data_IF_480248403644
#
_entry.id   IF_480248403644
#
_cell.length_a   1.000
_cell.length_b   1.000
_cell.length_c   1.000
_cell.angle_alpha   90.00
_cell.angle_beta   90.00
_cell.angle_gamma   90.00
#
_symmetry.space_group_name_H-M   'P 1'
#
loop_
_entity.id
_entity.type
_entity.pdbx_description
1 polymer ?
#
# COMPACT_ATOMS: atom_id res chain seq x y z
N UNK A 1 21.61 8.92 13.98
CA UNK A 1 21.28 8.24 13.09
C UNK A 1 20.98 7.00 12.85
N UNK A 2 19.58 6.79 12.65
CA UNK A 2 18.61 5.75 12.75
C UNK A 2 17.49 6.29 11.82
N UNK A 3 17.48 5.50 10.41
CA UNK A 3 16.42 5.60 9.14
C UNK A 3 15.33 4.80 10.40
N UNK A 4 14.35 5.76 10.36
CA UNK A 4 12.45 5.26 10.69
C UNK A 4 12.38 5.18 9.66
N UNK A 5 12.05 3.93 8.93
CA UNK A 5 10.98 3.52 7.63
C UNK A 5 10.18 3.73 8.28
N UNK A 6 9.01 4.39 8.03
CA UNK A 6 7.69 4.53 8.33
C UNK A 6 6.72 3.80 7.33
N UNK A 7 7.02 2.07 7.62
CA UNK A 7 6.35 1.00 6.54
C UNK A 7 4.99 1.20 7.49
N UNK A 8 3.69 1.76 6.96
CA UNK A 8 2.25 1.01 6.97
C UNK A 8 2.11 -0.44 7.96
N UNK A 9 1.74 -0.98 8.67
CA UNK A 9 1.94 -1.71 9.64
C UNK A 9 0.90 -2.50 8.91
N UNK A 10 1.24 -3.24 7.88
CA UNK A 10 0.70 -4.56 7.37
C UNK A 10 0.30 -5.32 8.21
N UNK A 11 -1.23 -5.19 9.11
CA UNK A 11 -2.00 -6.21 10.24
C UNK A 11 -1.44 -7.46 9.59
N UNK A 12 -1.61 -8.81 9.94
CA UNK A 12 -1.58 -9.47 10.21
C UNK A 12 -0.51 -10.64 10.35
N UNK A 13 -0.37 -10.68 11.72
CA UNK A 13 0.60 -11.88 12.11
C UNK A 13 -0.09 -12.63 12.46
N UNK A 14 -0.11 -13.88 11.96
CA UNK A 14 -1.34 -15.41 12.04
C UNK A 14 -0.03 -15.29 13.59
N UNK A 15 -0.95 -16.16 14.15
CA UNK A 15 -0.20 -17.24 15.11
C UNK A 15 0.06 -18.30 14.77
N UNK A 16 1.18 -18.90 15.32
CA UNK A 16 1.37 -20.47 14.34
C UNK A 16 0.89 -21.50 15.09
N UNK A 17 -0.06 -22.16 14.57
CA UNK A 17 -0.10 -23.28 14.93
C UNK A 17 0.27 -24.17 14.90
N UNK A 18 -0.30 -25.12 15.92
CA UNK A 18 0.81 -26.07 16.61
C UNK A 18 1.12 -27.60 15.62
N UNK A 19 2.13 -28.05 15.65
CA UNK A 19 2.55 -28.92 15.15
C UNK A 19 3.68 -29.15 13.97
N UNK A 20 4.58 -28.27 14.01
CA UNK A 20 5.71 -29.26 13.05
C UNK A 20 6.92 -28.92 13.90
N UNK A 21 8.03 -30.33 13.94
CA UNK A 21 9.49 -30.45 14.35
C UNK A 21 10.16 -29.73 13.01
N UNK A 22 11.03 -29.29 13.27
CA UNK A 22 12.28 -28.52 12.16
C UNK A 22 13.29 -29.73 12.36
N UNK A 23 13.62 -29.97 11.48
CA UNK A 23 14.85 -30.83 11.39
C UNK A 23 15.87 -29.78 10.41
N UNK A 24 16.99 -29.44 11.37
CA UNK A 24 18.06 -28.44 10.66
C UNK A 24 19.01 -29.16 9.57
N UNK A 25 19.53 -28.99 8.27
CA UNK A 25 20.31 -28.89 7.64
C UNK A 25 20.44 -30.28 6.36
N UNK A 26 19.91 -29.80 5.64
CA UNK A 26 20.89 -30.14 3.96
C UNK A 26 20.08 -29.16 2.64
N UNK A 27 20.47 -28.98 1.71
CA UNK A 27 19.74 -28.84 0.51
C UNK A 27 19.07 -29.29 0.57
N UNK A 28 17.78 -28.77 0.57
CA UNK A 28 16.88 -29.96 0.31
C UNK A 28 16.34 -29.48 -1.26
N UNK A 29 16.28 -30.62 -2.07
CA UNK A 29 16.68 -30.69 -3.76
C UNK A 29 14.53 -30.53 -4.29
N UNK A 30 13.68 -31.62 -3.39
CA UNK A 30 12.49 -31.57 -3.40
C UNK A 30 11.77 -31.15 -2.57
N UNK A 31 10.14 -30.45 -2.62
CA UNK A 31 9.02 -31.17 -1.76
C UNK A 31 8.54 -31.56 -0.88
N UNK A 32 8.80 -33.05 -1.54
CA UNK A 32 8.48 -34.46 -0.86
C UNK A 32 9.98 -34.53 0.46
N UNK A 33 10.85 -34.35 0.59
CA UNK A 33 11.69 -34.62 1.73
C UNK A 33 11.25 -33.14 2.48
N UNK A 34 10.39 -32.26 2.57
CA UNK A 34 10.26 -31.02 3.40
C UNK A 34 9.40 -31.42 4.03
N UNK A 35 7.96 -31.89 3.76
CA UNK A 35 7.13 -32.01 4.46
C UNK A 35 5.99 -33.51 4.01
N UNK A 36 5.57 -34.07 4.68
CA UNK A 36 4.54 -35.00 4.54
C UNK A 36 3.71 -34.31 4.64
N UNK A 37 3.09 -34.24 3.55
CA UNK A 37 1.80 -33.03 2.82
C UNK A 37 0.79 -33.79 3.19
N UNK A 38 -0.29 -33.81 3.56
CA UNK A 38 -1.71 -34.23 4.05
C UNK A 38 -2.63 -33.24 2.52
N UNK A 39 -2.74 -35.05 2.02
CA UNK A 39 -3.94 -34.48 0.79
C UNK A 39 -4.86 -33.57 0.80
N UNK A 40 -5.74 -33.71 1.70
CA UNK A 40 -6.76 -33.58 1.96
C UNK A 40 -6.38 -32.10 3.26
N UNK A 41 -5.57 -31.14 3.18
CA UNK A 41 -5.42 -30.04 3.30
C UNK A 41 -5.70 -28.84 2.85
N UNK A 42 -6.18 -27.95 3.25
CA UNK A 42 -6.93 -26.80 2.69
C UNK A 42 -6.10 -25.74 2.49
N UNK A 43 -5.09 -25.45 3.46
CA UNK A 43 -3.85 -24.38 3.41
C UNK A 43 -2.56 -25.18 3.40
N UNK A 44 -1.70 -24.71 2.92
CA UNK A 44 -0.44 -25.51 2.80
C UNK A 44 1.15 -24.09 3.16
N UNK A 45 1.55 -24.21 4.21
CA UNK A 45 2.54 -23.04 4.58
C UNK A 45 3.75 -23.51 3.98
N UNK A 46 4.73 -23.34 3.00
CA UNK A 46 6.04 -23.42 2.62
C UNK A 46 6.81 -22.59 2.30
N UNK A 47 6.54 -21.52 3.63
CA UNK A 47 7.25 -20.04 3.69
C UNK A 47 8.87 -20.38 3.78
N UNK A 48 10.01 -19.65 3.40
CA UNK A 48 11.24 -20.53 4.18
C UNK A 48 12.02 -21.67 3.99
N UNK A 49 11.43 -22.17 3.25
CA UNK A 49 11.76 -23.74 2.84
C UNK A 49 12.82 -23.77 1.34
N UNK A 50 13.29 -22.69 1.39
CA UNK A 50 14.80 -22.69 0.02
C UNK A 50 13.93 -23.53 -1.06
N UNK A 51 12.86 -23.53 -1.42
CA UNK A 51 12.47 -23.83 -2.77
C UNK A 51 12.68 -23.18 -4.04
N UNK A 52 13.15 -23.97 -4.79
CA UNK A 52 13.67 -23.28 -6.30
C UNK A 52 12.77 -23.82 -7.47
N UNK A 53 12.09 -24.74 -7.09
CA UNK A 53 11.30 -25.41 -8.33
C UNK A 53 9.62 -25.53 -7.62
N UNK A 54 8.77 -25.47 -8.09
CA UNK A 54 7.39 -26.40 -8.16
C UNK A 54 7.49 -27.38 -8.52
N UNK A 55 6.95 -28.53 -7.61
CA UNK A 55 6.97 -29.32 -7.85
C UNK A 55 5.85 -30.81 -6.77
N UNK A 56 5.10 -31.80 -7.37
CA UNK A 56 5.05 -32.84 -6.33
C UNK A 56 3.28 -31.93 -5.63
N UNK A 57 2.67 -30.93 -7.03
CA UNK A 57 1.51 -30.61 -6.10
C UNK A 57 0.31 -31.52 -6.53
N UNK A 58 -0.20 -32.53 -7.38
CA UNK A 58 -0.74 -33.06 -7.68
C UNK A 58 -1.46 -33.85 -6.51
N UNK A 59 -1.45 -34.36 -5.23
CA UNK A 59 -2.21 -34.89 -4.81
C UNK A 59 -2.90 -33.82 -3.77
N UNK A 60 -2.52 -32.49 -3.91
CA UNK A 60 -3.59 -31.32 -3.38
C UNK A 60 -4.71 -31.08 -4.26
N UNK A 61 -5.88 -32.18 -3.99
CA UNK A 61 -7.10 -31.16 -4.84
C UNK A 61 -7.88 -30.72 -3.86
N UNK A 62 -7.95 -29.91 -2.98
CA UNK A 62 -8.95 -29.18 -2.12
C UNK A 62 -8.05 -28.37 -1.77
N UNK A 63 -7.23 -27.63 -1.53
CA UNK A 63 -5.98 -27.03 -1.69
C UNK A 63 -6.29 -25.59 -2.01
N UNK A 64 -7.24 -24.60 -1.03
CA UNK A 64 -7.06 -23.25 -1.20
C UNK A 64 -6.28 -22.00 -0.91
N UNK A 65 -5.32 -22.06 -0.18
CA UNK A 65 -4.32 -21.20 -0.18
C UNK A 65 -3.17 -21.72 0.07
N UNK A 66 -2.01 -21.26 -0.61
CA UNK A 66 -0.69 -21.94 -0.76
C UNK A 66 0.22 -20.21 -0.50
N UNK A 67 0.88 -20.89 0.63
CA UNK A 67 1.78 -20.03 1.02
C UNK A 67 3.28 -20.09 0.61
N UNK A 68 3.80 -19.12 -0.07
CA UNK A 68 5.74 -20.00 -0.91
C UNK A 68 6.38 -18.82 -0.84
N UNK A 69 6.00 -17.76 0.29
CA UNK A 69 6.94 -16.52 0.38
C UNK A 69 8.67 -16.67 1.06
N UNK A 70 9.45 -16.00 0.57
CA UNK A 70 10.79 -16.77 0.96
C UNK A 70 11.70 -17.69 0.37
N UNK A 71 11.11 -18.42 -0.72
CA UNK A 71 11.91 -19.16 -1.59
C UNK A 71 12.72 -18.83 -2.58
N UNK A 72 13.53 -19.12 -3.11
CA UNK A 72 13.92 -19.27 -4.46
C UNK A 72 13.54 -19.31 -5.67
N UNK A 73 12.21 -19.70 -5.91
CA UNK A 73 11.31 -20.19 -7.12
C UNK A 73 11.66 -18.97 -8.13
N UNK A 74 12.12 -19.58 -9.46
CA UNK A 74 12.20 -18.60 -10.45
C UNK A 74 11.48 -18.48 -11.78
N UNK A 75 10.40 -19.69 -11.87
CA UNK A 75 9.33 -19.90 -12.79
C UNK A 75 8.15 -20.38 -11.64
N UNK A 76 6.61 -19.95 -12.23
CA UNK A 76 5.96 -20.40 -11.77
C UNK A 76 5.39 -21.85 -12.88
N UNK A 77 5.65 -22.92 -12.69
CA UNK A 77 4.53 -24.04 -13.11
C UNK A 77 4.47 -25.12 -12.36
N UNK A 78 3.64 -26.16 -12.98
CA UNK A 78 2.88 -27.42 -12.16
C UNK A 78 1.67 -27.31 -11.34
N UNK A 79 1.07 -25.78 -11.01
CA UNK A 79 0.09 -25.73 -10.71
C UNK A 79 -1.28 -25.50 -11.03
N UNK A 80 -1.46 -26.18 -12.44
CA UNK A 80 -2.67 -26.13 -13.20
C UNK A 80 -3.53 -26.85 -12.60
N UNK A 81 -3.06 -28.22 -11.54
CA UNK A 81 -4.02 -29.21 -11.03
C UNK A 81 -4.67 -28.33 -9.74
N UNK A 82 -4.59 -27.17 -9.47
CA UNK A 82 -4.82 -26.25 -8.16
C UNK A 82 -6.04 -25.91 -8.73
N UNK A 83 -7.22 -26.16 -9.20
CA UNK A 83 -8.45 -25.64 -9.08
C UNK A 83 -9.09 -24.56 -8.42
N UNK A 84 -9.06 -25.61 -7.40
CA UNK A 84 -9.82 -24.70 -5.65
C UNK A 84 -8.81 -23.76 -5.55
N UNK A 85 -7.41 -23.32 -5.58
CA UNK A 85 -6.76 -22.26 -5.12
C UNK A 85 -7.94 -20.89 -5.51
N UNK A 86 -7.65 -20.42 -4.13
CA UNK A 86 -8.08 -19.01 -4.10
C UNK A 86 -6.98 -18.08 -3.48
N UNK A 87 -5.96 -18.19 -2.85
CA UNK A 87 -5.15 -17.52 -2.51
C UNK A 87 -3.51 -18.14 -2.84
N UNK A 88 -2.86 -17.74 -3.05
CA UNK A 88 -0.88 -17.68 -4.29
C UNK A 88 -0.55 -16.65 -3.38
N UNK A 89 1.11 -16.99 -2.30
CA UNK A 89 1.37 -15.97 -1.85
C UNK A 89 2.77 -16.41 -2.86
N UNK A 90 3.91 -15.80 -3.46
CA UNK A 90 4.84 -16.31 -4.14
C UNK A 90 5.47 -15.10 -4.03
N UNK A 91 5.47 -14.11 -2.74
CA UNK A 91 6.37 -12.32 -1.77
C UNK A 91 7.77 -13.53 -1.65
N UNK A 92 8.87 -12.36 -2.17
CA UNK A 92 9.87 -12.26 -2.18
C UNK A 92 10.91 -13.96 -3.05
N UNK A 93 10.76 -13.70 -4.02
CA UNK A 93 11.14 -15.21 -4.86
C UNK A 93 12.04 -14.45 -5.94
N UNK A 94 12.06 -15.61 -6.73
CA UNK A 94 13.48 -14.30 -7.71
C UNK A 94 12.54 -14.96 -9.49
N UNK A 95 11.28 -14.27 -9.30
CA UNK A 95 10.20 -14.77 -10.63
C UNK A 95 10.56 -13.69 -12.02
N UNK A 96 10.12 -13.76 -12.73
CA UNK A 96 11.15 -13.16 -13.69
C UNK A 96 9.61 -13.06 -15.13
N UNK A 97 8.91 -14.05 -14.82
CA UNK A 97 7.66 -13.91 -16.06
C UNK A 97 6.37 -14.24 -15.00
N UNK A 98 5.32 -14.15 -15.33
CA UNK A 98 4.00 -14.27 -14.80
C UNK A 98 3.95 -15.47 -16.02
N UNK A 99 3.42 -16.73 -15.57
CA UNK A 99 2.94 -17.82 -16.83
C UNK A 99 1.92 -18.70 -15.53
N UNK A 100 1.73 -19.70 -16.42
CA UNK A 100 0.87 -20.73 -16.05
C UNK A 100 0.05 -20.85 -14.79
N UNK A 101 -0.42 -19.51 -15.15
CA UNK A 101 -1.70 -19.20 -14.18
C UNK A 101 -3.16 -19.34 -14.64
N UNK A 102 -3.40 -19.43 -15.48
CA UNK A 102 -4.65 -19.66 -16.56
C UNK A 102 -5.02 -20.29 -16.20
N UNK A 103 -5.18 -21.54 -15.70
CA UNK A 103 -6.25 -22.79 -14.61
C UNK A 103 -7.09 -22.32 -13.34
N UNK A 104 -5.96 -21.19 -12.56
CA UNK A 104 -6.78 -20.93 -11.59
C UNK A 104 -7.45 -19.70 -11.70
N UNK A 105 -8.59 -20.48 -12.15
CA UNK A 105 -9.55 -19.09 -12.26
C UNK A 105 -10.88 -19.42 -11.03
N UNK A 106 -10.28 -19.37 -10.25
CA UNK A 106 -11.06 -19.57 -8.62
C UNK A 106 -10.14 -18.48 -7.62
N UNK A 107 -8.98 -17.78 -8.35
CA UNK A 107 -7.97 -17.09 -7.28
C UNK A 107 -8.78 -15.77 -6.78
N UNK A 108 -8.36 -15.58 -5.76
CA UNK A 108 -9.04 -14.48 -5.22
C UNK A 108 -7.84 -13.27 -4.73
N UNK A 109 -6.74 -13.93 -4.49
CA UNK A 109 -5.99 -13.32 -4.13
C UNK A 109 -4.00 -13.80 -4.67
N UNK A 110 -3.44 -12.59 -5.11
CA UNK A 110 -2.33 -13.16 -6.09
C UNK A 110 -1.26 -12.15 -5.83
N UNK A 111 -0.49 -13.09 -4.54
CA UNK A 111 0.82 -11.83 -4.32
C UNK A 111 2.16 -12.35 -4.99
N UNK A 112 2.49 -11.36 -5.77
CA UNK A 112 3.76 -11.53 -6.71
C UNK A 112 4.99 -10.41 -6.05
N UNK A 113 4.81 -9.92 -4.82
CA UNK A 113 5.59 -8.74 -4.27
C UNK A 113 7.23 -9.32 -4.62
N UNK A 114 7.75 -8.55 -4.26
CA UNK A 114 9.44 -8.96 -4.24
C UNK A 114 9.94 -9.65 -5.19
N UNK A 115 9.65 -9.14 -6.59
CA UNK A 115 10.33 -10.82 -7.50
C UNK A 115 10.87 -9.88 -8.98
N UNK A 116 11.37 -10.28 -9.52
CA UNK A 116 12.04 -10.18 -10.76
C UNK A 116 11.34 -9.27 -11.68
N UNK A 117 10.02 -9.10 -11.95
CA UNK A 117 8.82 -8.85 -13.14
C UNK A 117 9.05 -7.61 -13.70
N UNK A 118 8.94 -7.78 -14.55
CA UNK A 118 9.39 -6.79 -15.38
C UNK A 118 7.78 -5.87 -16.75
N UNK A 119 7.03 -7.19 -16.51
CA UNK A 119 6.25 -6.92 -16.82
C UNK A 119 4.40 -8.04 -16.63
N UNK A 120 3.22 -7.39 -16.65
CA UNK A 120 2.10 -7.63 -16.23
C UNK A 120 1.93 -8.41 -17.81
N UNK A 121 1.52 -10.09 -17.19
CA UNK A 121 0.83 -10.43 -18.27
C UNK A 121 0.25 -11.49 -17.93
N UNK A 122 -0.51 -12.64 -18.74
CA UNK A 122 -1.46 -13.91 -18.56
C UNK A 122 -2.02 -13.94 -17.33
N UNK A 123 -2.74 -12.29 -16.70
CA UNK A 123 -3.80 -12.47 -15.91
C UNK A 123 -5.24 -12.58 -16.54
N UNK A 124 -5.53 -12.65 -17.21
CA UNK A 124 -6.73 -12.36 -18.52
C UNK A 124 -7.93 -13.55 -17.77
N UNK A 125 -7.17 -14.51 -17.71
CA UNK A 125 -8.31 -15.74 -17.11
C UNK A 125 -8.78 -15.34 -15.47
N UNK A 126 -7.97 -15.02 -15.05
CA UNK A 126 -8.18 -14.98 -12.92
C UNK A 126 -9.21 -13.68 -12.92
N UNK A 127 -10.39 -13.46 -13.25
CA UNK A 127 -11.24 -12.69 -13.15
C UNK A 127 -11.89 -12.82 -12.01
N UNK A 128 -11.43 -13.42 -11.06
CA UNK A 128 -12.36 -13.58 -9.99
C UNK A 128 -11.26 -12.60 -8.39
N UNK A 129 -10.03 -12.35 -9.10
CA UNK A 129 -9.00 -11.43 -8.15
C UNK A 129 -10.15 -10.24 -7.83
N UNK A 130 -9.64 -10.40 -6.08
CA UNK A 130 -10.04 -8.86 -5.65
C UNK A 130 -8.75 -8.21 -5.18
N UNK A 131 -7.53 -8.89 -4.70
CA UNK A 131 -6.55 -8.59 -4.45
C UNK A 131 -5.20 -8.67 -5.25
N UNK A 132 -4.07 -8.01 -5.62
CA UNK A 132 -3.46 -8.37 -6.30
C UNK A 132 -2.01 -7.41 -6.10
N UNK A 133 -1.04 -8.19 -5.65
CA UNK A 133 0.10 -7.44 -5.28
C UNK A 133 1.29 -7.61 -6.18
N UNK A 134 2.36 -6.47 -6.30
CA UNK A 134 3.23 -6.10 -6.61
C UNK A 134 4.62 -5.39 -6.20
N UNK A 135 4.52 -5.28 -5.25
CA UNK A 135 5.25 -4.36 -4.45
C UNK A 135 6.85 -4.85 -4.96
N UNK A 136 7.97 -4.14 -5.16
CA UNK A 136 9.17 -4.17 -5.30
C UNK A 136 9.38 -5.07 -6.28
N UNK A 137 9.00 -4.62 -7.60
CA UNK A 137 9.11 -5.54 -8.75
C UNK A 137 9.87 -4.36 -9.79
N UNK A 138 10.18 -4.76 -10.69
CA UNK A 138 10.74 -3.70 -12.41
C UNK A 138 9.98 -3.12 -12.95
N UNK A 139 9.08 -3.47 -13.03
CA UNK A 139 7.64 -2.75 -13.67
C UNK A 139 7.66 -1.52 -14.43
N UNK A 140 7.55 -1.39 -15.72
CA UNK A 140 7.31 0.09 -15.82
C UNK A 140 6.14 0.48 -16.85
N UNK A 141 4.99 -0.26 -16.76
CA UNK A 141 3.77 0.01 -17.54
C UNK A 141 2.87 -0.56 -16.31
N UNK A 142 1.71 0.12 -16.08
CA UNK A 142 0.64 -0.82 -15.65
C UNK A 142 -0.11 -1.04 -17.30
N UNK A 143 -0.14 -2.51 -16.96
CA UNK A 143 -0.41 -3.21 -18.51
C UNK A 143 -1.65 -4.53 -18.19
N UNK A 144 -2.54 -4.57 -18.94
CA UNK A 144 -3.32 -6.38 -18.92
C UNK A 144 -3.69 -6.62 -17.65
N UNK A 145 -4.67 -5.05 -17.09
CA UNK A 145 -5.28 -5.50 -16.09
C UNK A 145 -6.48 -5.16 -15.59
N UNK A 146 -7.04 -4.51 -17.16
CA UNK A 146 -7.77 -4.33 -17.27
C UNK A 146 -9.29 -5.36 -17.03
N UNK A 147 -9.22 -6.77 -17.31
CA UNK A 147 -10.03 -7.57 -17.19
C UNK A 147 -10.66 -7.46 -15.55
N UNK A 148 -9.36 -7.21 -15.05
CA UNK A 148 -9.52 -7.44 -13.55
C UNK A 148 -10.58 -6.96 -12.59
N UNK A 149 -11.99 -6.85 -13.09
CA UNK A 149 -12.88 -5.73 -12.82
C UNK A 149 -13.50 -5.87 -11.18
N UNK A 150 -13.30 -7.08 -10.50
CA UNK A 150 -13.52 -7.56 -9.52
C UNK A 150 -11.92 -7.03 -8.07
N UNK A 151 -11.35 -6.53 -8.94
CA UNK A 151 -10.30 -5.91 -8.31
C UNK A 151 -10.93 -5.11 -7.05
N UNK A 152 -10.32 -4.71 -5.89
CA UNK A 152 -10.83 -3.49 -4.57
C UNK A 152 -9.50 -3.28 -4.15
N UNK A 153 -8.22 -4.13 -4.38
CA UNK A 153 -7.13 -3.68 -4.26
C UNK A 153 -5.94 -3.85 -5.19
N UNK A 154 -5.10 -3.06 -5.47
CA UNK A 154 -3.75 -3.04 -6.16
C UNK A 154 -2.91 -2.62 -6.03
N UNK A 155 -1.47 -3.23 -5.86
CA UNK A 155 -0.15 -2.73 -4.46
C UNK A 155 0.44 -2.59 -6.02
N UNK A 156 1.36 -1.70 -6.75
CA UNK A 156 2.29 -1.47 -7.45
C UNK A 156 3.40 -0.52 -6.86
N UNK A 157 3.70 -0.59 -5.51
CA UNK A 157 4.60 0.46 -4.65
C UNK A 157 6.00 -0.15 -5.03
N UNK A 158 7.09 0.42 -5.30
CA UNK A 158 8.59 0.05 -5.45
C UNK A 158 8.64 -0.31 -7.13
N UNK A 159 8.32 0.64 -7.39
CA UNK A 159 8.31 0.13 -9.47
C UNK A 159 9.26 0.74 -9.93
N UNK A 160 9.09 1.03 -10.89
CA UNK A 160 9.37 1.88 -12.11
C UNK A 160 8.45 2.46 -12.84
N UNK A 161 7.03 2.64 -12.35
CA UNK A 161 5.75 3.35 -13.05
C UNK A 161 6.24 4.69 -13.33
N UNK A 162 5.53 4.89 -14.59
CA UNK A 162 5.83 6.96 -15.18
C UNK A 162 4.45 7.33 -15.15
N UNK A 163 3.56 6.61 -15.14
CA UNK A 163 2.24 7.10 -15.69
C UNK A 163 1.16 5.80 -14.83
N UNK A 164 0.08 7.16 -14.63
CA UNK A 164 -1.46 6.09 -13.69
C UNK A 164 -1.79 5.88 -15.19
N UNK A 165 -2.22 4.84 -15.54
CA UNK A 165 -2.57 4.06 -17.04
C UNK A 165 -3.47 2.86 -16.92
N UNK A 166 -4.16 2.43 -18.09
CA UNK A 166 -4.99 1.40 -18.20
C UNK A 166 -5.83 0.65 -17.19
N UNK A 167 -6.22 1.30 -15.66
CA UNK A 167 -6.81 0.92 -14.87
C UNK A 167 -8.56 1.32 -15.19
N UNK A 168 -8.94 2.48 -16.07
CA UNK A 168 -10.50 3.05 -16.22
C UNK A 168 -11.10 1.46 -15.73
N UNK A 169 -11.12 0.86 -16.19
CA UNK A 169 -12.36 -0.23 -15.80
C UNK A 169 -12.26 -0.92 -14.54
N UNK A 170 -11.30 -0.54 -13.76
CA UNK A 170 -11.40 -1.02 -12.07
C UNK A 170 -12.33 -0.49 -11.31
N UNK A 171 -13.13 -0.35 -11.86
CA UNK A 171 -14.34 0.54 -10.76
C UNK A 171 -14.78 0.17 -9.53
N UNK A 172 -14.52 -1.42 -9.08
CA UNK A 172 -14.75 -1.52 -7.57
C UNK A 172 -13.24 -1.25 -6.95
N UNK A 173 -12.13 -0.66 -7.27
CA UNK A 173 -11.34 -0.38 -7.02
C UNK A 173 -11.47 0.35 -5.47
N UNK A 174 -11.26 -0.23 -4.20
CA UNK A 174 -10.98 0.68 -2.99
C UNK A 174 -9.67 1.21 -2.53
N UNK A 175 -8.49 0.44 -2.61
CA UNK A 175 -7.27 0.69 -2.54
C UNK A 175 -6.01 0.57 -3.53
N UNK A 176 -5.81 1.79 -3.28
CA UNK A 176 -4.39 1.93 -4.86
C UNK A 176 -3.09 2.28 -4.39
N UNK A 177 -1.65 1.77 -4.42
CA UNK A 177 -0.55 1.66 -3.69
C UNK A 177 -0.02 2.11 -4.94
N UNK A 178 0.66 3.36 -5.36
CA UNK A 178 1.76 3.23 -5.89
C UNK A 178 3.10 4.04 -5.41
N UNK A 179 3.20 4.08 -4.62
CA UNK A 179 4.29 4.36 -3.95
C UNK A 179 5.68 3.91 -4.44
N UNK A 180 6.86 5.05 -4.19
CA UNK A 180 7.76 4.73 -4.62
C UNK A 180 7.90 4.57 -6.14
N UNK A 181 7.56 4.99 -7.01
CA UNK A 181 7.64 5.29 -8.20
C UNK A 181 8.03 6.57 -9.28
N UNK A 182 7.88 6.58 -10.56
CA UNK A 182 8.59 7.47 -10.91
C UNK A 182 6.88 8.67 -11.58
N UNK A 183 6.15 8.45 -11.34
CA UNK A 183 4.77 9.40 -11.65
C UNK A 183 4.90 10.62 -11.30
N UNK A 184 4.36 11.74 -12.71
CA UNK A 184 4.96 12.32 -12.49
C UNK A 184 3.42 13.41 -12.36
N UNK A 185 2.51 12.49 -12.87
CA UNK A 185 1.06 13.63 -12.73
C UNK A 185 -0.08 12.90 -12.29
N UNK A 186 -1.21 13.19 -11.67
CA UNK A 186 -2.26 12.14 -10.98
C UNK A 186 -3.35 12.33 -12.71
N UNK A 187 -3.25 11.26 -13.13
CA UNK A 187 -4.24 11.28 -14.15
C UNK A 187 -5.00 9.36 -14.35
N UNK A 188 -5.94 9.40 -15.37
CA UNK A 188 -6.88 8.13 -15.21
C UNK A 188 -7.55 7.57 -14.11
N UNK A 189 -8.02 8.66 -13.02
CA UNK A 189 -8.47 7.96 -12.07
C UNK A 189 -10.10 8.07 -11.59
N UNK A 190 -10.91 9.30 -13.01
CA UNK A 190 -12.09 9.62 -13.00
C UNK A 190 -12.91 8.39 -13.10
N UNK A 191 -12.91 7.15 -13.24
CA UNK A 191 -13.94 6.17 -12.97
C UNK A 191 -13.75 5.41 -11.46
N UNK A 192 -12.89 5.52 -10.82
CA UNK A 192 -12.33 4.83 -9.63
C UNK A 192 -12.93 5.78 -8.77
N UNK A 193 -14.16 5.83 -8.46
CA UNK A 193 -14.99 6.48 -7.88
C UNK A 193 -15.99 6.02 -6.48
N UNK A 194 -15.25 4.74 -6.41
CA UNK A 194 -15.22 3.75 -4.81
C UNK A 194 -13.98 3.70 -4.00
N UNK A 195 -12.99 4.62 -4.62
CA UNK A 195 -11.19 4.24 -4.28
C UNK A 195 -11.68 5.46 -2.67
N UNK A 196 -10.68 4.64 -1.78
CA UNK A 196 -10.93 5.02 -0.32
C UNK A 196 -9.60 5.55 0.05
N UNK A 197 -8.59 4.61 -0.47
CA UNK A 197 -7.69 5.33 -0.06
C UNK A 197 -6.26 5.35 -1.51
N UNK A 198 -5.56 5.98 -1.86
CA UNK A 198 -5.15 6.71 -2.55
C UNK A 198 -3.26 6.56 -1.99
N UNK A 199 -2.18 5.85 -2.60
CA UNK A 199 -1.11 6.15 -1.85
C UNK A 199 -0.08 6.48 -3.15
N UNK A 200 0.55 7.63 -3.13
CA UNK A 200 1.45 8.07 -4.35
C UNK A 200 2.66 8.75 -3.44
N UNK A 201 3.17 8.52 -2.28
CA UNK A 201 4.05 8.44 -1.57
C UNK A 201 5.24 8.75 -2.60
N UNK A 202 6.77 9.43 -2.10
CA UNK A 202 7.88 9.30 -2.84
C UNK A 202 7.69 8.87 -4.82
N UNK A 203 6.97 9.79 -5.34
CA UNK A 203 6.80 10.00 -6.89
C UNK A 203 7.99 11.01 -7.20
N UNK A 204 7.17 11.87 -8.54
CA UNK A 204 7.57 12.79 -8.90
C UNK A 204 6.53 14.09 -9.19
N UNK A 205 5.56 13.82 -8.36
CA UNK A 205 4.49 14.75 -8.12
C UNK A 205 4.29 16.11 -8.11
N UNK A 206 4.06 16.94 -8.87
CA UNK A 206 4.17 18.47 -8.21
C UNK A 206 2.93 19.26 -7.91
N UNK A 207 1.86 18.57 -8.79
CA UNK A 207 0.61 19.25 -8.30
C UNK A 207 -0.48 18.26 -7.92
N UNK A 208 -1.71 18.67 -7.08
CA UNK A 208 -2.69 18.08 -6.87
C UNK A 208 -3.88 18.01 -7.87
N UNK A 209 -4.32 17.20 -8.62
CA UNK A 209 -5.20 17.08 -9.38
C UNK A 209 -5.88 16.40 -9.77
N UNK A 210 -7.16 16.41 -10.71
CA UNK A 210 -7.70 15.09 -11.05
C UNK A 210 -8.28 13.79 -9.67
N UNK A 211 -8.61 14.36 -8.96
CA UNK A 211 -9.20 13.59 -7.25
C UNK A 211 -10.57 14.30 -7.20
N UNK A 212 -10.99 15.27 -8.14
CA UNK A 212 -12.75 15.60 -8.21
C UNK A 212 -13.88 14.66 -8.02
N UNK A 213 -13.51 13.50 -8.77
CA UNK A 213 -14.08 12.36 -9.02
C UNK A 213 -14.30 11.25 -7.60
N UNK A 214 -12.94 10.99 -6.83
CA UNK A 214 -12.75 10.36 -5.74
C UNK A 214 -13.09 10.64 -4.67
N UNK A 215 -14.64 11.50 -4.32
CA UNK A 215 -15.64 11.70 -3.43
C UNK A 215 -15.79 10.59 -2.27
N UNK A 216 -15.68 9.37 -2.24
CA UNK A 216 -15.40 8.29 -1.28
C UNK A 216 -13.87 8.22 -0.81
N UNK A 217 -12.82 8.93 -1.10
CA UNK A 217 -11.53 8.75 -0.99
C UNK A 217 -11.73 9.31 0.72
N UNK A 218 -11.23 8.64 1.40
CA UNK A 218 -10.56 8.73 3.15
C UNK A 218 -9.04 9.02 3.24
N UNK A 219 -8.51 8.23 2.87
CA UNK A 219 -6.77 8.56 3.21
C UNK A 219 -5.87 8.43 1.36
N UNK A 220 -5.33 10.19 1.69
CA UNK A 220 -4.31 10.13 0.54
C UNK A 220 -2.97 10.51 1.25
N UNK A 221 -2.39 9.66 0.31
CA UNK A 221 -0.70 9.61 0.80
C UNK A 221 0.09 10.24 -0.16
N UNK A 222 0.79 11.73 -0.49
CA UNK A 222 1.21 11.99 -1.19
C UNK A 222 2.61 12.82 -1.01
N UNK A 223 3.31 12.30 0.09
CA UNK A 223 4.39 12.52 0.67
C UNK A 223 5.80 12.14 -0.24
N UNK A 224 6.44 12.90 -0.01
CA UNK A 224 8.41 12.66 -0.67
C UNK A 224 8.00 12.90 -2.27
N UNK A 225 7.06 14.09 -2.46
CA UNK A 225 6.88 14.57 -3.47
C UNK A 225 7.13 16.37 -4.20
N UNK A 226 6.84 16.67 -5.07
CA UNK A 226 7.40 18.16 -5.29
C UNK A 226 6.37 19.03 -5.33
N UNK A 227 5.61 19.12 -4.18
CA UNK A 227 4.27 19.63 -4.06
C UNK A 227 4.48 20.71 -3.54
N UNK A 228 4.02 22.19 -4.53
CA UNK A 228 4.16 23.66 -3.56
C UNK A 228 2.89 23.94 -2.90
N UNK A 229 1.72 23.54 -3.42
CA UNK A 229 0.36 23.86 -3.08
C UNK A 229 -0.62 23.25 -2.70
N UNK A 230 -1.20 23.05 -1.86
CA UNK A 230 -2.59 22.32 -1.15
C UNK A 230 -3.32 22.91 -2.45
N UNK A 231 -4.23 22.28 -3.26
CA UNK A 231 -4.90 22.51 -4.40
C UNK A 231 -6.30 21.19 -4.68
N UNK A 232 -7.42 21.68 -5.35
CA UNK A 232 -8.48 20.55 -6.07
C UNK A 232 -8.54 19.48 -5.24
N UNK A 233 -8.96 19.80 -3.55
CA UNK A 233 -9.45 18.94 -2.78
C UNK A 233 -11.03 19.29 -2.22
N UNK A 234 -11.46 20.05 -2.95
CA UNK A 234 -12.96 20.45 -2.31
C UNK A 234 -13.68 19.50 -2.80
N UNK A 235 -13.90 18.57 -3.28
CA UNK A 235 -14.77 17.83 -3.18
C UNK A 235 -14.48 16.06 -2.59
N UNK A 236 -12.91 16.21 -1.98
CA UNK A 236 -12.60 14.68 -1.42
C UNK A 236 -13.36 15.22 0.10
N UNK A 237 -14.57 15.29 0.06
CA UNK A 237 -14.80 16.06 1.53
C UNK A 237 -15.20 14.70 3.05
N UNK A 238 -15.15 13.47 2.75
CA UNK A 238 -14.72 12.14 3.59
C UNK A 238 -12.91 11.99 3.45
N UNK A 239 -12.02 13.07 3.18
CA UNK A 239 -10.67 12.40 3.29
C UNK A 239 -10.74 13.12 4.95
N UNK A 240 -10.29 12.03 5.89
CA UNK A 240 -10.00 12.01 6.86
C UNK A 240 -8.45 12.15 7.24
N UNK A 241 -7.39 11.88 6.19
CA UNK A 241 -5.85 11.30 6.47
C UNK A 241 -5.90 11.82 5.19
N UNK A 242 -4.39 13.00 5.73
CA UNK A 242 -3.82 13.35 4.46
C UNK A 242 -2.04 14.04 4.94
N UNK A 243 -1.41 13.28 4.01
CA UNK A 243 -0.17 13.14 4.23
C UNK A 243 0.53 13.91 2.99
N UNK A 244 1.26 15.12 3.34
CA UNK A 244 1.71 15.78 2.69
C UNK A 244 2.95 15.90 2.98
N UNK A 245 3.63 14.90 4.00
CA UNK A 245 5.24 15.27 4.27
C UNK A 245 6.38 14.77 3.30
N UNK A 246 7.35 16.06 3.74
CA UNK A 246 8.56 16.12 2.40
C UNK A 246 8.03 16.25 1.29
N UNK A 247 7.44 17.64 1.22
CA UNK A 247 6.91 18.51 -0.42
C UNK A 247 7.80 19.29 -0.10
N UNK A 248 7.53 20.40 -0.76
CA UNK A 248 7.81 22.01 -1.09
C UNK A 248 6.98 23.07 -0.79
N UNK A 249 5.71 22.35 0.38
CA UNK A 249 5.00 23.48 0.66
C UNK A 249 5.46 24.82 1.87
N UNK A 250 4.85 25.99 1.23
CA UNK A 250 5.52 27.21 2.05
C UNK A 250 3.85 27.50 2.85
N UNK A 251 2.90 27.41 1.96
CA UNK A 251 1.75 27.75 2.60
C UNK A 251 0.63 26.75 3.17
N UNK A 252 -0.42 26.73 4.03
CA UNK A 252 -1.66 26.29 3.95
C UNK A 252 -2.79 26.43 3.86
N UNK A 253 -3.46 26.07 3.17
CA UNK A 253 -4.80 26.54 2.70
C UNK A 253 -5.49 25.55 1.83
N UNK A 254 -6.53 26.11 1.06
CA UNK A 254 -7.76 25.45 0.70
C UNK A 254 -7.85 24.01 1.05
N UNK A 255 -8.10 23.57 2.44
CA UNK A 255 -8.73 22.85 3.49
C UNK A 255 -9.91 23.02 4.01
N UNK A 256 -10.44 24.12 4.03
CA UNK A 256 -11.83 24.49 4.57
C UNK A 256 -12.52 23.38 4.02
N UNK A 257 -12.87 22.98 3.03
CA UNK A 257 -13.92 21.68 2.95
C UNK A 257 -13.74 20.64 3.83
N UNK A 258 -12.39 19.96 3.88
CA UNK A 258 -12.08 18.81 4.59
C UNK A 258 -13.09 18.96 5.98
N UNK A 259 -14.44 18.41 6.02
CA UNK A 259 -14.83 18.62 7.47
C UNK A 259 -14.76 17.60 8.17
N UNK A 260 -13.95 16.40 7.52
CA UNK A 260 -13.62 14.99 8.23
C UNK A 260 -12.10 14.77 8.45
N UNK A 261 -11.27 16.00 8.43
CA UNK A 261 -9.87 15.57 8.38
C UNK A 261 -9.39 15.78 9.86
N UNK A 262 -8.95 14.56 10.12
CA UNK A 262 -8.62 14.18 11.83
C UNK A 262 -7.07 14.27 11.83
N UNK A 263 -6.25 13.53 10.70
CA UNK A 263 -4.83 13.41 10.78
C UNK A 263 -4.30 14.33 9.52
N UNK A 264 -3.18 15.30 9.60
CA UNK A 264 -2.55 15.76 8.55
C UNK A 264 -1.15 16.14 8.70
N UNK A 265 -0.06 15.22 7.65
CA UNK A 265 1.21 15.20 7.81
C UNK A 265 1.74 16.39 6.98
N UNK A 266 2.28 17.10 7.38
CA UNK A 266 2.93 18.29 6.80
C UNK A 266 4.48 18.71 7.39
N UNK A 267 5.28 17.52 8.16
CA UNK A 267 6.27 18.02 8.54
C UNK A 267 7.51 17.69 7.08
N UNK A 268 8.69 18.15 7.18
CA UNK A 268 9.28 18.48 6.37
C UNK A 268 9.16 19.05 4.85
N UNK A 269 8.66 20.58 5.32
CA UNK A 269 8.31 21.42 4.49
C UNK A 269 8.99 22.61 4.54
N UNK A 270 8.57 23.83 3.77
CA UNK A 270 9.12 25.06 4.00
C UNK A 270 7.91 26.06 4.40
N UNK A 271 7.44 25.65 5.97
CA UNK A 271 5.74 26.40 6.56
C UNK A 271 7.03 27.74 7.11
N UNK A 272 6.87 28.36 7.11
CA UNK A 272 7.70 29.26 7.94
C UNK A 272 6.42 30.52 8.25
N UNK A 273 5.58 30.68 8.27
CA UNK A 273 4.69 31.45 8.85
C UNK A 273 3.22 31.46 9.84
N UNK A 274 3.34 31.62 11.08
CA UNK A 274 2.07 30.68 12.33
C UNK A 274 0.86 31.09 11.46
N UNK A 275 0.67 32.41 10.88
CA UNK A 275 -0.88 33.18 9.91
C UNK A 275 -1.77 32.05 9.37
N UNK A 276 -0.89 31.29 8.69
CA UNK A 276 -0.82 30.27 7.78
C UNK A 276 -1.71 29.05 8.61
N UNK A 277 -1.28 28.24 9.48
CA UNK A 277 -1.95 27.71 10.60
C UNK A 277 -3.52 28.32 10.71
N UNK A 278 -3.70 29.36 10.80
CA UNK A 278 -5.05 29.69 11.42
C UNK A 278 -6.12 29.14 10.17
N UNK A 279 -5.87 28.92 9.01
CA UNK A 279 -7.07 28.32 8.27
C UNK A 279 -7.07 27.12 8.67
N UNK A 280 -6.24 25.92 9.75
CA UNK A 280 -7.11 25.06 10.60
C UNK A 280 -8.04 24.65 11.43
N UNK A 281 -8.53 25.74 11.67
CA UNK A 281 -9.14 26.54 12.86
C UNK A 281 -10.92 25.93 11.84
N UNK A 282 -10.87 25.73 10.74
CA UNK A 282 -12.02 25.05 10.08
C UNK A 282 -12.14 23.79 10.14
N UNK A 283 -11.07 22.59 10.26
CA UNK A 283 -11.46 21.72 10.75
C UNK A 283 -11.06 21.22 12.11
N UNK A 284 -12.58 21.27 12.73
CA UNK A 284 -12.90 21.15 13.50
C UNK A 284 -12.35 19.38 13.65
N UNK A 285 -12.49 18.92 13.05
CA UNK A 285 -12.14 17.18 13.35
C UNK A 285 -10.78 16.71 13.47
N UNK A 286 -9.87 17.71 13.26
CA UNK A 286 -8.52 17.89 13.48
C UNK A 286 -7.76 17.03 15.01
N UNK A 287 -7.21 16.30 14.94
CA UNK A 287 -6.70 15.77 16.18
C UNK A 287 -5.25 15.77 16.33
N UNK A 288 -4.97 15.25 14.74
CA UNK A 288 -3.04 14.69 14.96
C UNK A 288 -2.83 16.28 14.00
N UNK A 289 -1.64 16.50 14.24
CA UNK A 289 -0.60 17.27 13.25
C UNK A 289 0.70 16.83 13.31
N UNK A 290 1.19 16.25 12.21
CA UNK A 290 2.70 16.61 11.95
C UNK A 290 3.43 17.45 11.25
N UNK A 291 4.24 18.79 11.99
CA UNK A 291 4.59 19.93 11.25
C UNK A 291 5.84 19.95 11.61
N UNK A 292 7.08 19.50 12.11
CA UNK A 292 8.53 19.23 12.65
C UNK A 292 8.99 19.50 11.47
N UNK A 293 10.27 20.06 11.91
CA UNK A 293 10.91 20.31 10.38
C UNK A 293 11.12 21.05 9.58
N UNK A 294 9.50 21.65 9.81
CA UNK A 294 9.41 23.30 9.06
C UNK A 294 10.06 24.75 9.58
N UNK A 295 10.33 25.53 9.26
CA UNK A 295 10.89 26.63 9.69
C UNK A 295 10.05 27.09 11.15
N UNK A 296 9.02 27.04 10.95
CA UNK A 296 7.68 27.60 12.36
C UNK A 296 8.04 26.62 13.39
N UNK A 297 8.90 25.55 13.33
CA UNK A 297 8.84 24.53 13.98
C UNK A 297 10.45 24.44 14.82
N UNK A 298 10.96 25.83 14.67
CA UNK A 298 12.50 26.13 15.26
C UNK A 298 11.34 27.20 16.53
N UNK A 299 10.73 27.94 16.54
CA UNK A 299 9.74 28.43 17.42
C UNK A 299 10.04 27.85 19.06
N UNK A 300 10.57 28.58 19.88
CA UNK A 300 10.60 27.71 21.34
C UNK A 300 9.18 27.28 21.70
N UNK A 301 8.83 28.09 21.43
CA UNK A 301 7.28 28.08 21.85
C UNK A 301 6.12 27.23 20.79
N UNK A 302 6.65 26.32 19.72
CA UNK A 302 6.14 25.68 18.94
C UNK A 302 4.75 25.01 19.13
N UNK A 303 4.83 24.29 20.49
CA UNK A 303 3.64 23.24 20.44
C UNK A 303 2.79 24.22 21.47
N UNK A 304 3.32 25.56 22.32
CA UNK A 304 1.89 26.15 22.83
C UNK A 304 1.12 27.25 21.81
N UNK A 305 1.95 27.22 20.72
CA UNK A 305 1.34 28.02 19.93
C UNK A 305 0.57 27.51 18.95
N UNK A 306 0.84 26.27 18.75
CA UNK A 306 -0.13 25.10 17.65
C UNK A 306 -1.55 24.91 18.54
N UNK A 307 -1.14 24.90 20.16
CA UNK A 307 -2.15 24.51 20.95
C UNK A 307 -2.82 25.85 21.16
N UNK A 308 -2.65 27.19 21.13
CA UNK A 308 -3.33 28.38 21.17
C UNK A 308 -4.06 27.95 19.80
N UNK A 309 -3.77 28.27 19.09
CA UNK A 309 -4.49 27.99 17.56
C UNK A 309 -5.36 27.09 17.43
N UNK A 310 -5.14 25.64 17.94
CA UNK A 310 -5.58 24.66 17.81
C UNK A 310 -6.37 23.80 18.89
N UNK A 311 -6.89 24.20 19.93
CA UNK A 311 -7.15 23.85 21.51
C UNK A 311 -7.89 21.76 20.87
N UNK A 312 -7.91 22.10 20.30
CA UNK A 312 -8.56 20.71 20.20
C UNK A 312 -7.49 19.87 19.73
N UNK A 313 -6.66 19.84 19.43
CA UNK A 313 -5.49 18.87 18.75
C UNK A 313 -4.96 18.16 20.16
N UNK A 314 -5.14 16.92 19.87
CA UNK A 314 -4.39 15.48 20.69
C UNK A 314 -3.19 15.10 20.88
N UNK A 315 -2.93 15.34 19.39
CA UNK A 315 -1.41 14.98 19.40
C UNK A 315 -0.48 16.35 18.43
N UNK A 316 0.60 16.55 18.35
CA UNK A 316 1.58 17.10 17.57
C UNK A 316 2.67 16.37 18.00
N UNK A 317 2.96 16.09 16.35
CA UNK A 317 4.34 15.23 16.22
C UNK A 317 3.74 14.09 16.71
N UNK A 318 5.16 13.17 17.34
CA UNK A 318 5.29 11.74 17.84
C UNK A 318 4.70 11.98 19.46
N UNK A 319 4.21 13.37 19.82
CA UNK A 319 3.87 13.89 21.27
C UNK A 319 2.34 13.82 21.53
N UNK A 320 1.52 13.01 22.40
CA UNK A 320 0.30 13.47 22.90
C UNK A 320 0.55 15.22 23.29
N UNK A 321 -0.76 15.75 23.53
CA UNK A 321 -1.07 16.90 24.05
C UNK A 321 -1.20 17.18 25.68
N UNK A 322 -1.53 15.91 25.96
CA UNK A 322 -2.04 15.70 27.36
C UNK A 322 -1.59 14.15 27.79
N UNK A 323 -1.03 14.48 28.55
CA UNK A 323 -0.33 13.03 29.08
C UNK A 323 -1.80 11.98 29.79
N UNK A 324 -1.82 11.14 29.60
CA UNK A 324 -2.69 10.09 30.25
C UNK A 324 -2.80 10.11 31.48
N UNK A 325 -3.51 10.21 31.98
CA UNK A 325 -3.72 10.70 33.90
C UNK A 325 -3.28 12.14 34.64
N UNK A 326 -3.01 13.21 33.33
CA UNK A 326 -3.50 14.45 34.16
C UNK A 326 -4.72 14.79 34.10
N UNK A 327 -5.40 14.48 35.10
CA UNK A 327 -7.02 15.07 35.38
C UNK A 327 -6.37 17.04 35.73
N UNK A 328 -7.08 18.13 34.85
CA UNK A 328 -7.07 18.94 35.24
C UNK A 328 -7.62 19.46 36.31
#
# INVERSE_FOLDING_TARGET
MADGDSAIPISGEAKPTAGMQIIPGELVASIEEIVMIDPECYELDLNHRRIDKLENFEPLKQIERLYLRWNLIKKIENLDMLKTLLELELYDNQITKIENLDKLVNLEILDLSFNRLTKIENLDKLLKLEKLYFVANKLTVIENVGMLTNLTMLELGDNKLKKIENIETLVNLRQLFLGKNKIAKIENLDTLVNLEILSLQANRIVKIENLEKLTNLKELYISENGIETIENLSENKNLDTLDLAKNRLKLIGNLEALEQLEEIWLNDNGIDNWKNLEVLKMNKSLQTIYLEHNPVATDIRYRSKLRDILPHLQKIDATLCVLPGAHA
#
